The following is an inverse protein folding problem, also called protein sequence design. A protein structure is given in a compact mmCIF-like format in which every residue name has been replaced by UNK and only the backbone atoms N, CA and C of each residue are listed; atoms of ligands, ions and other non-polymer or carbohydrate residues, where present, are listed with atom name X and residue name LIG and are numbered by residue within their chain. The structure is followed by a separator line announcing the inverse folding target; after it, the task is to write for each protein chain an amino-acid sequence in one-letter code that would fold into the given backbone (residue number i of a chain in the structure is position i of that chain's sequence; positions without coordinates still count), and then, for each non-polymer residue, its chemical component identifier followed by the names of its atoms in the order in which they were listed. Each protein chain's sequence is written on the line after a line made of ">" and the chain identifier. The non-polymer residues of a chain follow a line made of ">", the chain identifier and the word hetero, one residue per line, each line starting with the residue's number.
data_IF_417229315580
#
_entry.id   IF_417229315580
#
_cell.length_a   1.000
_cell.length_b   1.000
_cell.length_c   1.000
_cell.angle_alpha   90.00
_cell.angle_beta   90.00
_cell.angle_gamma   90.00
#
_symmetry.space_group_name_H-M   'P 1'
#
loop_
_entity.id
_entity.type
_entity.pdbx_description
1 polymer ?
#
# COMPACT_ATOMS: atom_id res chain seq x y z
N UNK A 1 -4.79 10.98 -17.55
CA UNK A 1 -6.36 10.24 -16.90
C UNK A 1 -6.27 9.76 -16.06
N UNK A 2 -6.51 10.40 -14.68
CA UNK A 2 -6.38 9.32 -13.09
C UNK A 2 -7.52 8.21 -13.13
N UNK A 3 -8.14 8.46 -14.22
CA UNK A 3 -9.31 7.24 -13.72
C UNK A 3 -8.99 5.90 -14.57
N UNK A 4 -7.59 6.19 -15.45
CA UNK A 4 -7.28 4.98 -16.20
C UNK A 4 -5.71 4.46 -15.44
N UNK A 5 -5.05 5.59 -14.56
CA UNK A 5 -3.88 5.34 -14.02
C UNK A 5 -4.38 4.51 -12.54
N UNK A 6 -5.28 4.73 -11.87
CA UNK A 6 -6.33 4.63 -11.02
C UNK A 6 -6.17 2.71 -11.23
N UNK A 7 -7.41 2.78 -12.87
CA UNK A 7 -7.97 1.41 -13.24
C UNK A 7 -6.32 0.40 -13.85
N UNK A 8 -5.66 1.30 -13.81
CA UNK A 8 -4.21 0.52 -14.68
C UNK A 8 -3.61 -0.06 -12.79
N UNK A 9 -3.76 0.31 -12.04
CA UNK A 9 -3.13 0.27 -10.66
C UNK A 9 -3.84 -1.06 -10.33
N UNK A 10 -5.67 -0.53 -10.14
CA UNK A 10 -6.71 -1.93 -9.97
C UNK A 10 -6.54 -3.13 -10.18
N UNK A 11 -5.76 -4.25 -10.06
CA UNK A 11 -5.93 -5.21 -10.45
C UNK A 11 -7.00 -6.18 -10.37
N UNK A 12 -7.39 -6.55 -11.56
CA UNK A 12 -8.19 -7.71 -12.23
C UNK A 12 -7.53 -8.80 -11.26
N UNK A 13 -8.47 -10.56 -10.90
CA UNK A 13 -8.19 -11.68 -10.62
C UNK A 13 -7.42 -12.16 -11.75
N UNK A 14 -6.86 -11.42 -12.30
CA UNK A 14 -5.95 -12.20 -13.61
C UNK A 14 -4.80 -12.43 -13.76
N UNK A 15 -4.22 -11.68 -11.71
CA UNK A 15 -2.75 -11.70 -11.44
C UNK A 15 -2.71 -12.16 -10.09
N UNK A 16 -1.51 -13.05 -10.23
CA UNK A 16 -0.95 -13.31 -8.65
C UNK A 16 -0.12 -12.17 -7.71
N UNK A 17 -0.74 -11.74 -6.74
CA UNK A 17 -0.36 -10.75 -5.94
C UNK A 17 0.81 -11.26 -4.63
N UNK A 18 1.90 -10.60 -4.65
CA UNK A 18 3.01 -11.45 -3.56
C UNK A 18 2.19 -11.07 -2.35
N UNK A 19 2.42 -12.68 -1.37
CA UNK A 19 2.07 -12.63 0.23
C UNK A 19 3.15 -11.23 0.72
N UNK A 20 4.32 -10.62 0.28
CA UNK A 20 4.74 -9.95 1.07
C UNK A 20 4.43 -8.48 1.07
N UNK A 21 3.68 -7.98 0.26
CA UNK A 21 2.62 -6.96 -0.10
C UNK A 21 2.21 -6.53 1.68
N UNK A 22 2.52 -5.37 2.14
CA UNK A 22 1.55 -5.25 3.17
C UNK A 22 0.10 -5.31 3.43
N UNK A 23 -0.30 -4.77 4.30
CA UNK A 23 -1.87 -4.84 4.32
C UNK A 23 -2.58 -3.90 4.05
N UNK A 24 -1.69 -2.78 4.40
CA UNK A 24 -2.61 -1.26 3.91
C UNK A 24 -1.12 0.04 3.49
N UNK A 25 -0.96 0.09 2.12
CA UNK A 25 -0.20 1.16 1.71
C UNK A 25 -1.21 2.67 1.42
N UNK A 26 -0.80 3.63 1.64
CA UNK A 26 -1.04 5.10 1.48
C UNK A 26 -0.17 5.22 -0.07
N UNK A 27 -0.60 5.71 -0.94
CA UNK A 27 0.10 6.60 -2.04
C UNK A 27 -0.04 7.93 -2.47
N UNK A 28 0.79 8.61 -2.54
CA UNK A 28 0.66 9.91 -2.76
C UNK A 28 1.13 9.83 -4.62
N UNK A 29 0.69 10.04 -5.51
CA UNK A 29 0.65 10.14 -6.67
C UNK A 29 0.97 11.07 -7.64
N UNK A 30 1.82 11.56 -8.12
CA UNK A 30 2.26 12.83 -8.27
C UNK A 30 2.16 12.73 -10.28
N UNK A 31 1.12 13.87 -10.46
CA UNK A 31 1.43 14.06 -12.51
C UNK A 31 1.57 15.90 -11.84
N UNK A 32 2.74 16.22 -12.64
CA UNK A 32 3.06 17.57 -12.65
C UNK A 32 3.24 18.06 -11.01
N UNK A 33 2.31 19.77 -11.41
CA UNK A 33 1.89 20.22 -10.06
C UNK A 33 0.96 19.62 -9.32
N UNK A 34 0.31 18.42 -9.46
CA UNK A 34 -0.91 17.55 -9.25
C UNK A 34 -0.57 16.48 -7.94
N UNK A 35 -1.07 16.58 -7.26
CA UNK A 35 -0.89 15.50 -6.64
C UNK A 35 -2.27 14.43 -5.86
N UNK A 36 -2.45 13.35 -6.28
CA UNK A 36 -4.00 12.72 -5.42
C UNK A 36 -3.54 11.12 -5.01
N UNK A 37 -4.47 11.10 -3.86
CA UNK A 37 -4.29 9.79 -2.38
C UNK A 37 -4.99 8.99 -3.23
N UNK A 38 -4.16 7.46 -3.01
CA UNK A 38 -4.87 6.17 -2.98
C UNK A 38 -4.56 5.47 -1.73
N UNK A 39 -5.43 4.69 -1.40
CA UNK A 39 -4.83 3.60 -0.46
C UNK A 39 -4.78 2.24 -1.43
N UNK A 40 -4.07 1.05 -1.52
CA UNK A 40 -3.96 -0.01 -1.82
C UNK A 40 -3.83 -0.87 -0.44
N UNK A 41 -4.58 -1.80 -0.78
CA UNK A 41 -5.21 -2.71 0.22
C UNK A 41 -5.09 -4.25 -0.46
N UNK A 42 -4.29 -4.94 0.51
CA UNK A 42 -3.99 -6.46 0.16
C UNK A 42 -5.37 -7.28 0.70
N UNK A 43 -5.88 -8.07 -0.37
CA UNK A 43 -7.22 -9.07 0.42
C UNK A 43 -6.89 -10.37 0.55
N UNK A 44 -5.70 -10.51 1.62
CA UNK A 44 -5.21 -11.42 2.52
C UNK A 44 -6.67 -12.90 2.20
N UNK A 45 -6.37 -14.09 2.15
CA UNK A 45 -7.43 -15.23 2.23
C UNK A 45 -7.11 -15.87 2.88
N UNK A 46 -7.53 -16.89 3.52
CA UNK A 46 -6.70 -18.03 4.13
C UNK A 46 -8.12 -19.30 4.04
N UNK A 47 -7.50 -20.42 4.50
CA UNK A 47 -8.30 -22.02 4.17
C UNK A 47 -9.76 -21.42 5.39
N UNK A 48 -9.52 -21.10 6.57
CA UNK A 48 -10.39 -20.71 7.59
C UNK A 48 -10.28 -19.97 8.23
N UNK A 49 -11.35 -19.18 9.02
CA UNK A 49 -11.33 -18.08 9.67
C UNK A 49 -11.42 -18.67 11.47
N UNK A 50 -11.15 -19.96 11.55
CA UNK A 50 -12.13 -20.75 13.16
C UNK A 50 -10.68 -20.41 13.90
N UNK A 51 -9.39 -20.27 13.38
CA UNK A 51 -8.40 -19.73 14.30
C UNK A 51 -8.00 -18.81 14.57
N UNK A 52 -8.03 -18.45 15.90
CA UNK A 52 -8.00 -16.65 16.76
C UNK A 52 -5.92 -16.81 16.70
N UNK A 53 -5.64 -18.08 16.51
CA UNK A 53 -3.97 -17.70 16.66
C UNK A 53 -3.32 -18.52 15.42
N UNK A 54 -2.26 -18.02 15.36
CA UNK A 54 -1.73 -18.71 14.19
C UNK A 54 -2.02 -19.52 12.95
N UNK A 55 -2.66 -18.06 12.58
CA UNK A 55 -3.31 -18.46 10.52
C UNK A 55 -2.11 -18.39 9.96
N UNK A 56 -0.71 -18.56 9.82
CA UNK A 56 -0.16 -18.18 8.90
C UNK A 56 0.12 -19.74 8.13
N UNK A 57 -0.61 -20.35 8.91
CA UNK A 57 -0.18 -22.40 8.26
C UNK A 57 -1.87 -22.33 7.32
N UNK A 58 -2.76 -21.11 7.08
CA UNK A 58 -4.12 -21.21 6.81
C UNK A 58 -4.05 -20.26 5.03
N UNK A 59 -2.95 -19.51 5.20
CA UNK A 59 -2.80 -18.77 4.03
C UNK A 59 -2.87 -19.60 3.05
N UNK A 60 -3.42 -18.58 1.80
CA UNK A 60 -3.86 -19.17 0.04
C UNK A 60 -3.11 -17.72 -0.47
N UNK A 61 -2.03 -17.78 -0.34
CA UNK A 61 -1.15 -16.44 -1.22
C UNK A 61 -1.65 -16.73 -2.80
N UNK A 62 -1.90 -17.82 -3.15
CA UNK A 62 -2.25 -17.83 -4.76
C UNK A 62 -3.40 -16.91 -5.04
N UNK A 63 -4.36 -17.02 -4.04
CA UNK A 63 -5.87 -16.42 -3.99
C UNK A 63 -5.49 -14.64 -3.31
N UNK A 64 -4.39 -14.43 -3.19
CA UNK A 64 -4.27 -13.38 -2.84
C UNK A 64 -4.64 -12.07 -4.34
N UNK A 65 -5.72 -11.08 -3.16
CA UNK A 65 -5.65 -10.05 -4.20
C UNK A 65 -5.32 -8.41 -4.24
N UNK A 66 -5.55 -7.33 -4.72
CA UNK A 66 -5.28 -5.81 -4.03
C UNK A 66 -6.16 -5.02 -4.74
N UNK A 67 -6.80 -4.41 -3.48
CA UNK A 67 -7.81 -3.25 -3.76
C UNK A 67 -7.03 -2.11 -3.98
N UNK A 68 -7.92 -0.90 -5.27
CA UNK A 68 -7.60 -0.07 -4.62
C UNK A 68 -8.60 1.47 -4.53
N UNK A 69 -8.20 2.60 -3.64
CA UNK A 69 -9.02 3.57 -3.11
C UNK A 69 -8.95 4.77 -3.35
N UNK A 70 -9.32 5.74 -4.03
CA UNK A 70 -9.28 7.24 -4.67
C UNK A 70 -9.15 8.29 -2.71
N UNK A 71 -8.72 6.90 -2.09
CA UNK A 71 -9.36 7.98 -0.61
C UNK A 71 -7.96 7.31 0.21
N UNK A 72 -8.48 7.33 1.22
CA UNK A 72 -7.58 7.09 2.85
C UNK A 72 -8.56 5.97 3.11
N UNK A 73 -7.63 5.11 3.47
CA UNK A 73 -8.87 3.52 4.26
C UNK A 73 -8.27 3.08 5.47
N UNK A 74 -8.42 2.96 6.30
CA UNK A 74 -8.25 3.12 7.65
C UNK A 74 -7.09 3.74 8.09
N UNK A 75 -6.88 3.47 9.55
CA UNK A 75 -6.10 4.65 10.29
C UNK A 75 -4.75 4.47 10.45
N UNK A 76 -4.04 2.85 10.28
CA UNK A 76 -3.04 2.14 10.40
C UNK A 76 -2.31 1.81 8.95
N UNK A 77 -1.75 2.75 8.62
CA UNK A 77 -0.76 2.69 7.19
C UNK A 77 0.76 1.43 7.48
N UNK A 78 0.57 0.38 6.51
CA UNK A 78 1.79 -0.14 6.84
C UNK A 78 3.25 0.74 5.96
N UNK A 79 2.90 1.20 4.78
CA UNK A 79 3.42 2.18 3.94
C UNK A 79 3.31 3.50 3.10
N UNK A 80 3.80 4.25 3.51
CA UNK A 80 3.92 5.28 2.70
C UNK A 80 4.54 5.29 1.26
N UNK A 81 3.61 4.96 0.06
CA UNK A 81 4.52 5.10 -1.25
C UNK A 81 4.25 7.05 -1.97
N UNK A 82 5.52 7.59 -2.35
CA UNK A 82 5.76 8.18 -3.36
C UNK A 82 5.94 8.09 -4.74
N UNK A 83 5.19 8.08 -6.13
CA UNK A 83 5.70 7.92 -7.14
C UNK A 83 5.30 8.76 -7.64
N UNK A 84 5.73 9.45 -9.37
CA UNK A 84 5.38 10.19 -10.15
C UNK A 84 4.19 8.87 -11.28
N UNK A 85 3.51 9.51 -11.86
CA UNK A 85 2.37 8.74 -12.98
C UNK A 85 3.03 8.25 -14.26
N UNK A 86 4.43 8.71 -14.48
CA UNK A 86 4.98 8.06 -15.30
C UNK A 86 5.30 6.61 -14.52
N UNK A 87 5.60 6.08 -13.65
CA UNK A 87 6.40 5.47 -12.81
C UNK A 87 5.22 3.91 -12.52
N UNK A 88 4.18 4.75 -12.81
CA UNK A 88 2.92 3.27 -12.03
C UNK A 88 3.41 2.16 -12.78
N UNK A 89 3.63 2.27 -14.26
CA UNK A 89 3.72 1.20 -14.96
C UNK A 89 4.59 0.31 -14.38
N UNK A 90 5.98 0.96 -14.32
CA UNK A 90 6.63 0.12 -13.73
C UNK A 90 7.26 -0.60 -12.29
N UNK A 91 6.32 0.41 -11.40
CA UNK A 91 5.41 -0.31 -10.03
C UNK A 91 4.84 -1.16 -9.91
N UNK A 92 4.10 -1.77 -11.27
CA UNK A 92 2.84 -2.76 -11.24
C UNK A 92 3.97 -3.92 -11.77
N UNK A 93 4.68 -3.35 -12.61
CA UNK A 93 5.99 -4.95 -13.17
C UNK A 93 6.33 -5.42 -11.97
N UNK A 94 7.02 -4.42 -11.21
CA UNK A 94 7.85 -4.35 -10.03
C UNK A 94 7.79 -5.60 -9.21
N UNK A 95 5.95 -5.07 -8.94
CA UNK A 95 5.19 -6.01 -7.97
C UNK A 95 4.52 -6.99 -8.58
N UNK A 96 4.77 -7.48 -9.73
CA UNK A 96 4.19 -8.94 -10.03
C UNK A 96 5.64 -10.05 -10.37
N UNK A 97 6.65 -9.09 -10.34
CA UNK A 97 7.90 -9.96 -10.24
C UNK A 97 8.26 -9.85 -8.65
N UNK A 98 7.77 -9.83 -7.72
CA UNK A 98 8.21 -9.88 -6.46
C UNK A 98 7.68 -11.38 -6.02
N UNK A 99 8.65 -12.30 -5.91
CA UNK A 99 8.70 -13.99 -5.44
C UNK A 99 9.09 -14.06 -4.20
N UNK A 100 9.79 -13.23 -3.58
CA UNK A 100 10.58 -13.47 -2.00
C UNK A 100 10.66 -12.05 -1.54
N UNK A 101 10.80 -12.59 -0.26
CA UNK A 101 10.75 -10.81 0.53
C UNK A 101 12.18 -10.28 0.28
N UNK A 102 12.84 -10.44 -0.44
CA UNK A 102 14.31 -9.63 -0.70
C UNK A 102 13.85 -8.82 -2.30
N UNK A 103 12.88 -9.47 -3.11
CA UNK A 103 12.14 -9.30 -4.47
C UNK A 103 11.26 -7.51 -3.68
N UNK A 104 10.40 -7.85 -2.78
CA UNK A 104 9.38 -7.22 -1.92
C UNK A 104 10.31 -5.51 -1.63
N UNK A 105 11.39 -5.89 -0.56
CA UNK A 105 12.52 -4.89 0.08
C UNK A 105 12.94 -4.26 -0.89
N UNK A 106 13.56 -4.56 -2.33
CA UNK A 106 13.95 -3.99 -3.40
C UNK A 106 12.93 -3.08 -3.81
N UNK A 107 11.77 -3.03 -4.30
CA UNK A 107 10.90 -2.70 -4.67
C UNK A 107 10.26 -1.32 -3.89
N UNK A 108 10.13 -1.89 -2.05
CA UNK A 108 9.69 -1.11 -1.31
C UNK A 108 10.93 -0.09 -1.00
N UNK A 109 12.38 -0.13 -1.04
CA UNK A 109 13.48 0.61 -0.67
C UNK A 109 13.85 1.43 -2.56
N UNK A 110 13.01 1.21 -3.25
CA UNK A 110 12.58 2.43 -4.51
C UNK A 110 11.49 3.39 -4.41
N UNK A 111 10.47 2.60 -3.66
CA UNK A 111 9.21 3.28 -3.81
C UNK A 111 8.43 4.15 -2.53
N UNK A 112 8.93 3.74 -0.93
CA UNK A 112 8.15 3.49 -0.08
C UNK A 112 9.75 4.77 0.91
N UNK A 113 8.48 5.10 1.55
CA UNK A 113 9.36 6.46 2.49
C UNK A 113 9.57 5.52 3.62
N UNK A 114 10.50 5.24 4.06
CA UNK A 114 10.95 4.77 5.47
C UNK A 114 11.10 5.62 6.56
N UNK A 115 10.71 4.86 7.47
CA UNK A 115 10.52 5.51 8.75
C UNK A 115 11.92 6.72 9.33
N UNK A 116 13.12 6.36 9.05
CA UNK A 116 14.78 7.02 8.86
C UNK A 116 14.42 8.00 7.56
N UNK A 117 13.88 8.28 7.05
CA UNK A 117 13.90 9.11 5.79
C UNK A 117 13.52 10.55 6.26
N UNK A 118 14.38 11.45 5.64
CA UNK A 118 13.66 12.97 6.14
C UNK A 118 12.67 13.70 5.17
N UNK A 119 12.05 12.75 4.26
CA UNK A 119 11.08 12.67 3.84
C UNK A 119 9.73 12.22 4.51
N UNK A 120 10.17 11.46 5.36
CA UNK A 120 8.86 10.82 6.06
C UNK A 120 7.83 11.61 6.93
N UNK A 121 8.53 12.58 7.65
CA UNK A 121 7.51 13.53 8.41
C UNK A 121 6.52 14.52 7.30
N UNK A 122 7.56 15.58 6.46
CA UNK A 122 6.58 15.94 4.93
C UNK A 122 5.43 14.99 4.73
N UNK A 123 5.81 13.44 4.53
CA UNK A 123 4.74 13.07 3.85
C UNK A 123 3.31 13.15 4.31
N UNK A 124 3.96 12.44 5.47
CA UNK A 124 3.00 12.33 7.08
C UNK A 124 2.14 13.60 6.82
N UNK A 125 2.94 14.45 7.02
CA UNK A 125 2.02 15.61 6.89
C UNK A 125 1.07 16.00 5.79
N UNK A 126 1.47 15.96 4.65
CA UNK A 126 0.66 16.28 3.83
C UNK A 126 -0.51 15.20 3.23
N UNK A 127 -0.52 13.77 3.49
CA UNK A 127 -1.41 12.81 3.68
C UNK A 127 -2.62 13.32 5.00
N UNK A 128 -2.02 14.36 6.05
CA UNK A 128 -2.80 14.30 7.27
C UNK A 128 -3.12 15.76 6.60
N UNK A 129 -2.62 16.43 6.32
CA UNK A 129 -3.69 18.11 5.40
C UNK A 129 -4.83 17.17 4.37
N UNK A 130 -4.43 16.30 3.69
CA UNK A 130 -5.21 15.62 2.74
C UNK A 130 -5.97 14.94 3.42
N UNK A 131 -6.21 14.13 4.68
CA UNK A 131 -7.13 13.92 5.05
C UNK A 131 -7.93 14.66 5.76
N UNK A 132 -7.50 15.54 6.52
CA UNK A 132 -8.78 16.72 7.20
C UNK A 132 -9.39 17.78 5.86
N UNK A 133 -8.66 17.88 5.10
CA UNK A 133 -9.19 18.30 3.82
C UNK A 133 -10.67 17.74 3.11
N UNK A 134 -10.55 16.45 2.43
CA UNK A 134 -10.87 15.48 2.35
C UNK A 134 -12.08 15.13 2.81
N UNK A 135 -11.80 14.98 4.28
CA UNK A 135 -13.01 13.53 4.88
C UNK A 135 -13.03 14.69 6.27
N UNK A 136 -13.16 15.85 6.19
CA UNK A 136 -13.87 16.51 7.06
C UNK A 136 -13.93 15.64 8.77
N UNK A 137 -15.03 15.58 9.37
CA UNK A 137 -15.52 14.93 10.68
C UNK A 137 -14.83 13.13 10.69
N UNK A 138 -14.83 13.09 9.55
CA UNK A 138 -14.11 11.49 9.74
C UNK A 138 -12.75 11.63 9.63
N UNK A 139 -12.11 12.60 9.08
CA UNK A 139 -10.54 12.63 9.26
C UNK A 139 -9.96 11.98 11.15
N UNK A 140 -8.69 11.78 10.93
CA UNK A 140 -8.00 11.48 12.50
C UNK A 140 -6.30 11.25 11.55
N UNK A 141 -5.59 11.71 12.26
CA UNK A 141 -4.07 11.21 12.40
C UNK A 141 -4.18 9.98 11.90
N UNK A 142 -2.93 9.28 11.25
CA UNK A 142 -3.10 7.79 11.16
C UNK A 142 -1.78 7.74 11.99
N UNK A 143 -1.80 6.71 12.29
CA UNK A 143 -1.67 5.77 13.66
C UNK A 143 0.18 5.40 13.06
N UNK A 144 1.10 5.54 13.46
CA UNK A 144 2.03 4.75 12.76
C UNK A 144 2.56 3.71 13.94
N UNK A 145 2.02 2.69 14.30
CA UNK A 145 2.32 1.80 15.11
C UNK A 145 2.35 0.46 14.76
N UNK A 146 2.17 0.48 12.84
CA UNK A 146 2.29 -0.74 12.22
C UNK A 146 3.27 -0.19 11.16
N UNK A 147 3.42 1.03 11.31
CA UNK A 147 4.48 1.56 9.98
C UNK A 147 6.10 1.11 9.69
N UNK A 148 6.06 0.57 8.94
CA UNK A 148 7.30 0.18 8.64
C UNK A 148 8.07 -0.83 9.45
N UNK A 149 7.27 -1.59 9.98
CA UNK A 149 7.50 -3.19 10.97
C UNK A 149 7.21 -4.62 9.60
N UNK A 150 8.58 -4.82 9.32
CA UNK A 150 8.25 -6.46 8.60
C UNK A 150 9.18 -6.84 8.88
N UNK A 151 10.05 -6.98 10.25
CA UNK A 151 11.46 -8.11 10.06
C UNK A 151 10.70 -9.16 10.84
N UNK A 152 8.81 -8.89 11.43
CA UNK A 152 8.35 -9.97 11.77
C UNK A 152 7.54 -10.45 10.17
N UNK A 153 7.57 -11.38 9.64
CA UNK A 153 6.60 -12.59 9.22
C UNK A 153 6.01 -12.99 10.02
N UNK A 154 4.73 -11.96 10.21
CA UNK A 154 3.30 -12.83 11.10
C UNK A 154 2.97 -13.81 10.10
#
# INVERSE_FOLDING_TARGET
>A
DWVKAASLLTATRSYRFPRYLPSVILLKLNDGDEARVYSLIANRVYATQDTLFFQNGLELPDLYTMSIYPTIVGGFPNYFLEMDLAQAGDFLRGLRDVQSLADWNKLRDRYAILRNSARFWPLYDWFTQWNFDNRGIEAGYLDLSYYDLFDSVY
#
